data_IF_735813779322
#
_entry.id   IF_735813779322
#
_cell.length_a   1.000
_cell.length_b   1.000
_cell.length_c   1.000
_cell.angle_alpha   90.00
_cell.angle_beta   90.00
_cell.angle_gamma   90.00
#
_symmetry.space_group_name_H-M   'P 1'
#
loop_
_entity.id
_entity.type
_entity.pdbx_description
1 polymer ?
#
# COMPACT_ATOMS: atom_id res chain seq x y z
N UNK A 1 -8.62 39.65 -20.22
CA UNK A 1 -7.65 38.78 -19.95
C UNK A 1 -8.58 37.85 -18.88
N UNK A 2 -8.10 36.58 -19.57
CA UNK A 2 -9.15 35.44 -19.23
C UNK A 2 -8.87 34.69 -18.16
N UNK A 3 -9.96 35.10 -17.42
CA UNK A 3 -10.42 33.80 -16.09
C UNK A 3 -10.30 32.34 -16.50
N UNK A 4 -9.36 32.22 -16.09
CA UNK A 4 -9.03 30.21 -16.22
C UNK A 4 -9.67 29.94 -15.27
N UNK A 5 -11.07 29.66 -15.68
CA UNK A 5 -11.81 29.03 -14.17
C UNK A 5 -11.32 27.47 -14.43
N UNK A 6 -10.31 27.34 -13.57
CA UNK A 6 -9.38 25.65 -13.12
C UNK A 6 -10.45 25.20 -12.55
N UNK A 7 -12.10 24.88 -13.39
CA UNK A 7 -12.46 23.34 -12.78
C UNK A 7 -11.42 22.54 -12.56
N UNK A 8 -11.55 22.17 -10.76
CA UNK A 8 -11.21 21.42 -9.89
C UNK A 8 -12.45 20.60 -10.25
N UNK A 9 -12.14 19.90 -11.03
CA UNK A 9 -13.19 18.11 -11.08
C UNK A 9 -12.90 17.92 -9.79
N UNK A 10 -13.69 17.91 -8.99
CA UNK A 10 -14.01 17.46 -7.59
C UNK A 10 -14.00 16.23 -7.84
N UNK A 11 -12.70 15.28 -7.49
CA UNK A 11 -12.09 14.26 -7.66
C UNK A 11 -13.02 13.22 -7.09
N UNK A 12 -14.01 12.59 -6.78
CA UNK A 12 -14.98 11.77 -5.59
C UNK A 12 -14.18 10.84 -5.43
N UNK A 13 -13.60 10.22 -4.33
CA UNK A 13 -13.16 9.66 -3.48
C UNK A 13 -14.05 8.21 -3.78
N UNK A 14 -12.76 7.10 -4.98
CA UNK A 14 -13.73 5.92 -5.09
C UNK A 14 -13.48 4.76 -4.06
N UNK A 15 -14.50 5.10 -3.31
CA UNK A 15 -14.52 3.68 -1.93
C UNK A 15 -14.36 2.91 -2.77
N UNK A 16 -14.71 2.01 -3.42
CA UNK A 16 -14.51 1.22 -4.26
C UNK A 16 -13.06 0.50 -4.17
N UNK A 17 -12.19 1.14 -4.79
CA UNK A 17 -10.72 1.41 -4.84
C UNK A 17 -10.00 1.56 -3.23
N UNK A 18 -10.09 2.29 -2.44
CA UNK A 18 -9.91 2.20 -1.06
C UNK A 18 -10.79 0.89 -0.42
N UNK A 19 -11.72 0.54 -0.46
CA UNK A 19 -12.19 -0.75 0.08
C UNK A 19 -11.72 -2.04 -0.35
N UNK A 20 -10.71 -1.96 -1.46
CA UNK A 20 -9.81 -3.02 -2.10
C UNK A 20 -8.27 -2.78 -1.63
N UNK A 21 -8.30 -1.42 -1.56
CA UNK A 21 -6.88 -1.73 -0.81
C UNK A 21 -6.38 -1.62 0.86
N UNK A 22 -7.54 -1.35 1.72
CA UNK A 22 -8.07 -1.45 2.91
C UNK A 22 -7.88 -3.45 3.12
N UNK A 23 -9.08 -4.02 2.44
CA UNK A 23 -9.06 -5.43 1.95
C UNK A 23 -7.57 -6.24 2.13
N UNK A 24 -6.67 -5.78 0.80
CA UNK A 24 -5.20 -6.01 0.48
C UNK A 24 -4.20 -5.66 1.54
N UNK A 25 -4.52 -5.09 2.11
CA UNK A 25 -3.91 -4.80 3.50
C UNK A 25 -4.05 -5.68 4.76
N UNK A 26 -5.46 -5.90 4.86
CA UNK A 26 -5.33 -6.77 6.05
C UNK A 26 -4.63 -7.69 6.63
N UNK A 27 -5.04 -8.93 5.45
CA UNK A 27 -4.37 -10.30 5.58
C UNK A 27 -2.63 -10.07 5.76
N UNK A 28 -1.92 -9.16 4.73
CA UNK A 28 -0.29 -8.84 4.34
C UNK A 28 0.04 -8.29 6.40
N UNK A 29 -0.80 -7.86 6.76
CA UNK A 29 -0.54 -6.85 8.09
C UNK A 29 -0.72 -8.44 9.31
N UNK A 30 -1.87 -8.70 9.39
CA UNK A 30 -2.15 -9.98 9.88
C UNK A 30 -1.38 -11.04 10.12
N UNK A 31 -0.88 -11.20 8.81
CA UNK A 31 0.42 -12.57 8.75
C UNK A 31 1.86 -12.14 9.49
N UNK A 32 2.27 -10.65 9.07
CA UNK A 32 3.26 -10.37 9.52
C UNK A 32 3.03 -10.22 11.12
N UNK A 33 2.33 -9.35 11.69
CA UNK A 33 2.26 -9.18 13.33
C UNK A 33 2.03 -10.77 14.01
N UNK A 34 1.09 -11.47 13.23
CA UNK A 34 1.17 -12.96 13.93
C UNK A 34 1.66 -14.12 13.60
N UNK A 35 2.29 -14.10 12.83
CA UNK A 35 3.32 -14.74 12.29
C UNK A 35 4.49 -14.49 11.45
N UNK A 36 5.27 -13.51 11.82
CA UNK A 36 6.60 -13.43 10.66
C UNK A 36 7.36 -13.74 10.51
N UNK A 37 7.39 -15.45 10.78
CA UNK A 37 8.12 -16.37 10.41
C UNK A 37 8.00 -16.80 9.12
N UNK A 38 6.99 -16.46 8.62
CA UNK A 38 6.12 -16.60 7.12
C UNK A 38 6.78 -16.07 5.77
N UNK A 39 7.77 -14.94 6.47
CA UNK A 39 8.71 -14.31 5.99
C UNK A 39 9.86 -14.46 5.59
N UNK A 40 10.41 -15.80 6.48
CA UNK A 40 11.92 -16.01 6.49
C UNK A 40 11.75 -16.58 4.77
N UNK A 41 13.14 -16.90 4.42
CA UNK A 41 13.63 -17.07 3.52
C UNK A 41 13.52 -18.46 3.66
N UNK A 42 13.93 -19.55 2.44
CA UNK A 42 14.45 -20.87 2.86
C UNK A 42 15.79 -21.46 3.88
N UNK A 43 16.72 -20.26 3.66
CA UNK A 43 17.82 -20.67 5.12
C UNK A 43 17.28 -20.07 6.48
N UNK A 44 16.11 -19.68 6.48
CA UNK A 44 15.75 -19.48 7.88
C UNK A 44 16.01 -17.45 8.52
N UNK A 45 16.39 -17.05 7.05
CA UNK A 45 16.82 -15.70 7.29
C UNK A 45 15.70 -14.55 6.79
N UNK A 46 15.90 -13.17 7.78
CA UNK A 46 14.82 -12.10 6.77
C UNK A 46 15.42 -11.63 6.05
N UNK A 47 14.76 -11.44 4.77
CA UNK A 47 15.50 -10.35 3.65
C UNK A 47 14.57 -9.32 4.25
N UNK A 48 15.78 -7.83 5.06
CA UNK A 48 15.03 -7.17 5.63
C UNK A 48 14.57 -6.09 4.68
N UNK A 49 15.45 -5.76 3.41
CA UNK A 49 14.80 -4.84 2.20
C UNK A 49 13.82 -4.93 1.67
N UNK A 50 13.40 -6.64 1.70
CA UNK A 50 12.03 -7.34 0.66
C UNK A 50 10.50 -6.93 1.99
N UNK A 51 10.93 -6.87 3.46
CA UNK A 51 10.05 -7.06 4.55
C UNK A 51 9.86 -5.25 4.48
N UNK A 52 10.88 -4.52 4.58
CA UNK A 52 10.91 -3.24 4.73
C UNK A 52 9.90 -2.79 3.42
N UNK A 53 9.91 -2.82 2.09
CA UNK A 53 9.19 -2.47 1.32
C UNK A 53 7.71 -2.77 1.56
N UNK A 54 7.79 -4.42 1.58
CA UNK A 54 6.16 -4.91 2.00
C UNK A 54 5.35 -4.07 3.15
N UNK A 55 6.11 -3.89 4.03
CA UNK A 55 5.95 -2.46 4.89
C UNK A 55 5.35 -1.57 4.29
N UNK A 56 6.16 -0.68 4.12
CA UNK A 56 5.74 0.39 2.88
C UNK A 56 4.19 0.24 1.94
N UNK A 57 4.46 -1.32 1.59
CA UNK A 57 3.40 -1.13 1.00
C UNK A 57 2.17 -1.51 1.60
N UNK A 58 2.03 -1.93 2.68
CA UNK A 58 0.86 -1.94 4.00
C UNK A 58 0.41 -0.90 4.07
N UNK A 59 1.25 0.39 4.74
CA UNK A 59 0.91 1.37 5.20
C UNK A 59 0.45 2.38 3.94
N UNK A 60 0.47 1.85 2.86
CA UNK A 60 0.05 2.77 1.22
C UNK A 60 -1.39 2.32 1.21
N UNK A 61 -1.39 1.20 1.56
CA UNK A 61 -2.70 0.39 1.64
C UNK A 61 -3.47 0.56 2.57
N UNK A 62 -3.43 1.06 3.97
CA UNK A 62 -4.24 1.41 4.91
C UNK A 62 -4.67 2.73 4.67
N UNK A 63 -3.52 3.84 4.47
CA UNK A 63 -3.83 4.99 4.94
C UNK A 63 -4.66 5.38 3.15
N UNK A 64 -4.61 4.56 1.87
CA UNK A 64 -5.69 4.83 0.67
C UNK A 64 -6.57 3.70 0.86
N UNK A 65 -6.72 2.61 2.05
CA UNK A 65 -7.99 2.60 2.48
C UNK A 65 -9.24 3.25 3.32
N UNK A 66 -8.42 3.68 4.02
CA UNK A 66 -8.99 4.80 5.29
C UNK A 66 -9.49 6.63 4.32
N UNK A 67 -8.69 6.18 3.22
CA UNK A 67 -8.93 7.42 2.18
C UNK A 67 -8.32 8.88 3.15
N UNK A 68 -7.17 8.72 3.64
CA UNK A 68 -6.28 9.71 4.51
C UNK A 68 -5.23 10.27 3.20
N UNK A 69 -5.66 11.55 3.17
CA UNK A 69 -4.57 12.10 1.64
C UNK A 69 -3.90 12.80 2.98
N UNK A 70 -2.25 12.53 2.43
CA UNK A 70 -1.04 13.06 2.99
C UNK A 70 -0.91 14.48 2.58
N UNK A 71 -0.23 14.99 3.69
CA UNK A 71 0.17 16.73 3.56
C UNK A 71 0.99 16.89 2.55
N UNK A 72 2.27 16.23 2.92
CA UNK A 72 3.61 16.33 2.10
C UNK A 72 3.78 15.62 1.01
N UNK A 73 4.11 16.04 -0.65
CA UNK A 73 4.03 15.94 -1.45
C UNK A 73 4.70 14.50 -1.72
N UNK A 74 5.81 13.95 -0.96
CA UNK A 74 6.34 12.58 -1.50
C UNK A 74 5.54 11.55 -0.58
N UNK A 75 4.78 11.71 0.68
CA UNK A 75 4.01 10.69 1.22
C UNK A 75 2.73 10.60 0.33
N UNK A 76 2.48 11.53 -0.45
CA UNK A 76 1.27 11.53 -1.30
C UNK A 76 1.48 10.96 -2.23
N UNK A 77 2.77 10.68 -3.12
CA UNK A 77 3.66 9.70 -4.07
C UNK A 77 3.72 8.37 -3.99
N UNK A 78 4.44 8.48 -2.47
CA UNK A 78 5.05 7.24 -1.56
C UNK A 78 3.73 6.22 -1.74
N UNK A 79 2.71 6.72 -1.15
CA UNK A 79 1.25 5.70 -0.56
C UNK A 79 0.07 6.16 -1.51
N UNK A 80 0.64 6.29 -2.43
CA UNK A 80 -0.31 6.05 -3.99
C UNK A 80 -0.40 5.08 -4.32
N UNK A 81 -2.02 4.54 -4.70
CA UNK A 81 -2.24 3.19 -4.70
C UNK A 81 -1.60 2.37 -5.83
N UNK A 82 -1.24 3.50 -6.98
CA UNK A 82 -0.11 2.57 -8.32
C UNK A 82 1.20 2.30 -7.50
N UNK A 83 1.44 2.75 -6.09
CA UNK A 83 2.87 2.27 -5.38
C UNK A 83 2.75 1.02 -4.28
N UNK A 84 1.44 1.18 -3.57
CA UNK A 84 1.26 0.33 -2.64
C UNK A 84 0.28 -1.11 -2.75
N UNK A 85 -0.14 -1.08 -4.51
CA UNK A 85 -0.68 -2.03 -4.96
C UNK A 85 0.22 -3.24 -5.61
N UNK A 86 1.04 -2.66 -6.56
CA UNK A 86 2.43 -3.78 -6.75
C UNK A 86 2.93 -4.21 -5.46
N UNK A 87 3.82 -3.28 -4.28
CA UNK A 87 4.42 -3.58 -3.32
C UNK A 87 3.51 -4.76 -2.34
N UNK A 88 2.13 -4.52 -2.65
CA UNK A 88 1.07 -5.40 -1.69
C UNK A 88 1.32 -6.93 -2.53
N UNK A 89 1.02 -6.84 -3.85
CA UNK A 89 1.35 -7.79 -4.85
C UNK A 89 2.26 -8.79 -4.65
N UNK A 90 3.21 -8.11 -5.06
CA UNK A 90 4.59 -8.26 -4.37
C UNK A 90 4.93 -9.01 -2.88
N UNK A 91 4.28 -8.65 -1.92
CA UNK A 91 4.42 -9.34 -0.78
C UNK A 91 3.55 -10.43 -0.91
N UNK A 92 2.51 -10.66 -1.52
CA UNK A 92 1.39 -11.75 -1.69
C UNK A 92 2.33 -12.67 -2.75
N UNK A 93 2.69 -12.39 -3.53
CA UNK A 93 3.72 -13.18 -4.13
C UNK A 93 5.12 -13.79 -3.81
N UNK A 94 5.77 -13.12 -3.03
CA UNK A 94 6.67 -13.70 -2.49
C UNK A 94 6.67 -14.81 -1.26
N UNK A 95 4.94 -14.54 -0.70
CA UNK A 95 4.75 -15.28 0.44
C UNK A 95 3.55 -16.43 -0.02
N UNK A 96 3.82 -16.26 -1.60
CA UNK A 96 2.58 -17.90 -1.70
C UNK A 96 3.83 -18.69 -2.32
N UNK A 97 4.71 -18.07 -3.26
CA UNK A 97 5.39 -18.51 -4.54
C UNK A 97 7.10 -18.67 -4.21
N UNK A 98 7.59 -18.01 -2.91
CA UNK A 98 8.63 -18.50 -2.46
C UNK A 98 8.60 -19.66 -1.02
#
# INVERSE_FOLDING_TARGET
MTEIAMTTKEKKPNKFAMAVSFLMALPLAAVLLIHPSLMLDANGHYNHTALMLIMIGISGGFIHGVGFLPRFWLWKWLFSPYIAWPLMLWGYYTWFFT
#
